data_IF_303725793004
#
_entry.id   IF_303725793004
#
_cell.length_a   1.000
_cell.length_b   1.000
_cell.length_c   1.000
_cell.angle_alpha   90.00
_cell.angle_beta   90.00
_cell.angle_gamma   90.00
#
_symmetry.space_group_name_H-M   'P 1'
#
loop_
_entity.id
_entity.type
_entity.pdbx_description
1 polymer ?
#
# COMPACT_ATOMS: atom_id res chain seq x y z
N UNK A 1 -7.95 3.63 14.27
CA UNK A 1 -8.96 2.79 13.91
C UNK A 1 -8.37 1.01 13.52
N UNK A 2 -6.47 1.48 13.57
CA UNK A 2 -6.35 0.27 12.86
C UNK A 2 -5.82 -0.87 13.86
N UNK A 3 -5.74 -0.97 14.89
CA UNK A 3 -5.24 -1.56 15.96
C UNK A 3 -6.32 -2.44 16.63
N UNK A 4 -7.78 -2.24 16.25
CA UNK A 4 -9.09 -3.03 17.34
C UNK A 4 -9.13 -4.13 16.45
N UNK A 5 -8.79 -4.40 14.69
CA UNK A 5 -9.17 -5.42 13.69
C UNK A 5 -7.94 -6.23 13.15
N UNK A 6 -6.79 -5.64 13.43
CA UNK A 6 -5.87 -6.33 12.63
C UNK A 6 -5.16 -7.04 14.34
N UNK A 7 -5.47 -8.29 14.18
CA UNK A 7 -5.09 -9.51 14.43
C UNK A 7 -3.54 -9.82 14.15
N UNK A 8 -2.56 -10.41 14.88
CA UNK A 8 -1.20 -10.70 14.18
C UNK A 8 -1.56 -12.14 13.15
N UNK A 9 -2.59 -12.92 14.14
CA UNK A 9 -3.23 -14.15 13.05
C UNK A 9 -3.79 -13.43 11.41
N UNK A 10 -4.28 -12.25 11.18
CA UNK A 10 -4.46 -11.38 9.67
C UNK A 10 -3.52 -11.33 9.59
N UNK A 11 -2.60 -10.49 9.71
CA UNK A 11 -0.97 -9.83 9.12
C UNK A 11 -0.65 -11.49 8.80
N UNK A 12 -0.21 -12.57 9.34
CA UNK A 12 0.59 -13.30 8.88
C UNK A 12 -0.27 -14.18 7.81
N UNK A 13 -1.39 -14.13 7.62
CA UNK A 13 -2.03 -14.46 6.55
C UNK A 13 -1.88 -14.13 5.75
N UNK A 14 -2.49 -12.16 5.47
CA UNK A 14 -1.97 -11.75 4.75
C UNK A 14 -0.51 -11.63 3.90
N UNK A 15 0.46 -11.56 5.09
CA UNK A 15 1.84 -11.58 4.26
C UNK A 15 2.29 -12.90 3.79
N UNK A 16 2.06 -14.27 3.68
CA UNK A 16 2.08 -15.00 3.50
C UNK A 16 1.20 -14.80 2.14
N UNK A 17 -0.14 -14.79 1.64
CA UNK A 17 -0.78 -14.25 0.38
C UNK A 17 0.16 -13.17 -0.35
N UNK A 18 0.74 -12.58 0.37
CA UNK A 18 1.29 -11.12 -0.93
C UNK A 18 2.24 -11.91 -0.99
N UNK A 19 2.83 -12.51 -0.09
CA UNK A 19 4.46 -13.61 -0.91
C UNK A 19 3.93 -14.49 -1.91
N UNK A 20 2.64 -15.37 -1.79
CA UNK A 20 2.58 -15.91 -2.74
C UNK A 20 1.84 -15.33 -4.40
N UNK A 21 1.41 -14.31 -4.00
CA UNK A 21 1.14 -13.52 -5.23
C UNK A 21 1.99 -12.68 -5.91
N UNK A 22 3.64 -12.43 -5.32
CA UNK A 22 4.81 -11.83 -5.80
C UNK A 22 4.82 -13.17 -6.73
N UNK A 23 4.77 -13.97 -6.21
CA UNK A 23 5.31 -15.51 -7.93
C UNK A 23 4.38 -15.60 -9.03
N UNK A 24 3.35 -15.01 -8.71
CA UNK A 24 2.34 -14.52 -9.72
C UNK A 24 2.45 -13.52 -10.63
N UNK A 25 3.16 -13.71 -12.36
CA UNK A 25 3.47 -12.32 -13.44
C UNK A 25 2.21 -11.74 -12.85
N UNK A 26 2.32 -10.60 -13.24
CA UNK A 26 1.47 -9.18 -13.49
C UNK A 26 0.84 -9.20 -12.32
N UNK A 27 0.89 -9.52 -10.98
CA UNK A 27 -0.28 -10.14 -9.94
C UNK A 27 -0.13 -8.30 -9.34
N UNK A 28 -1.17 -8.18 -8.94
CA UNK A 28 -1.86 -6.87 -8.52
C UNK A 28 -2.73 -7.19 -7.12
N UNK A 29 -3.66 -6.41 -6.24
CA UNK A 29 -4.11 -6.38 -5.03
C UNK A 29 -5.36 -7.34 -5.29
N UNK A 30 -5.88 -7.49 -6.65
CA UNK A 30 -6.59 -8.09 -6.80
C UNK A 30 -6.62 -10.30 -7.05
N UNK A 31 -5.13 -10.27 -6.96
CA UNK A 31 -4.58 -11.51 -7.15
C UNK A 31 -4.25 -11.69 -5.66
N UNK A 32 -4.29 -11.32 -4.17
CA UNK A 32 -4.28 -12.00 -3.31
C UNK A 32 -5.46 -11.76 -2.93
N UNK A 33 -6.50 -11.62 -2.99
CA UNK A 33 -8.12 -11.32 -2.76
C UNK A 33 -7.97 -13.15 -3.65
N UNK A 34 -8.25 -13.17 -5.05
CA UNK A 34 -8.25 -13.80 -5.70
C UNK A 34 -7.57 -15.76 -4.63
N UNK A 35 -6.16 -15.32 -4.51
CA UNK A 35 -5.81 -16.45 -3.72
C UNK A 35 -6.34 -17.00 -2.15
N UNK A 36 -7.15 -16.00 -1.64
CA UNK A 36 -8.03 -16.06 -0.29
C UNK A 36 -9.08 -16.78 -0.78
N UNK A 37 -10.33 -16.29 -1.69
CA UNK A 37 -11.68 -16.85 -2.03
C UNK A 37 -11.22 -17.96 -3.27
N UNK A 38 -10.25 -18.05 -3.89
CA UNK A 38 -11.12 -18.71 -4.97
C UNK A 38 -9.65 -20.15 -5.01
N UNK A 39 -10.58 -21.41 -4.65
CA UNK A 39 -9.68 -22.38 -4.77
C UNK A 39 -8.80 -23.21 -5.75
N UNK A 40 -9.80 -23.41 -6.65
CA UNK A 40 -9.07 -23.12 -8.00
C UNK A 40 -7.79 -22.65 -8.14
N UNK A 41 -7.89 -21.39 -8.54
CA UNK A 41 -6.62 -20.60 -8.72
C UNK A 41 -5.85 -20.40 -8.03
N UNK A 42 -6.05 -20.87 -6.67
CA UNK A 42 -5.24 -21.11 -5.20
C UNK A 42 -4.41 -22.48 -5.82
N UNK A 43 -4.73 -23.31 -5.97
CA UNK A 43 -4.25 -24.55 -6.25
C UNK A 43 -3.41 -24.56 -7.16
N UNK A 44 -3.92 -23.73 -8.45
CA UNK A 44 -3.10 -23.82 -9.33
C UNK A 44 -1.50 -22.58 -9.38
N UNK A 45 -1.31 -21.66 -8.30
CA UNK A 45 -0.53 -21.11 -8.05
C UNK A 45 0.06 -21.91 -6.99
N UNK A 46 -0.18 -22.68 -6.30
CA UNK A 46 0.58 -23.64 -5.19
C UNK A 46 1.17 -24.55 -5.66
N UNK A 47 0.99 -24.99 -6.86
CA UNK A 47 1.85 -26.23 -7.96
C UNK A 47 2.88 -25.88 -8.07
N UNK A 48 3.24 -24.67 -8.67
CA UNK A 48 4.27 -23.74 -9.50
C UNK A 48 5.00 -23.03 -7.98
N UNK A 49 4.87 -22.94 -6.76
CA UNK A 49 5.35 -22.19 -6.02
C UNK A 49 6.75 -23.22 -5.29
N UNK A 50 7.85 -22.38 -5.32
CA UNK A 50 9.03 -23.29 -4.67
C UNK A 50 9.29 -22.84 -3.59
N UNK A 51 8.86 -22.17 -2.33
CA UNK A 51 9.55 -21.58 -1.39
C UNK A 51 8.51 -22.87 -0.55
N UNK A 52 9.18 -23.58 0.31
CA UNK A 52 8.96 -24.72 1.37
C UNK A 52 8.12 -24.09 2.34
N UNK A 53 8.78 -22.66 2.75
CA UNK A 53 7.64 -21.67 3.65
C UNK A 53 6.21 -21.76 3.12
N UNK A 54 6.17 -20.99 2.35
CA UNK A 54 4.64 -20.47 1.50
C UNK A 54 4.03 -21.65 1.30
N UNK A 55 4.51 -23.09 0.59
CA UNK A 55 4.15 -24.48 0.29
C UNK A 55 3.60 -25.01 1.55
N UNK A 56 4.15 -24.80 3.21
CA UNK A 56 3.66 -25.51 4.29
C UNK A 56 2.20 -24.80 4.90
N UNK A 57 2.35 -23.08 4.63
CA UNK A 57 1.68 -22.43 5.40
C UNK A 57 0.22 -22.99 4.59
N UNK A 58 0.52 -23.22 2.75
CA UNK A 58 -0.88 -23.53 2.13
C UNK A 58 -1.08 -24.79 2.39
N UNK A 59 -0.23 -26.02 2.50
CA UNK A 59 -0.68 -27.21 2.85
C UNK A 59 -1.38 -27.85 4.13
N UNK A 60 -0.69 -27.08 5.57
CA UNK A 60 -0.25 -27.67 6.83
C UNK A 60 -0.99 -26.57 7.51
N UNK A 61 -1.07 -25.71 7.11
CA UNK A 61 -2.22 -24.41 8.27
C UNK A 61 -3.29 -23.98 7.53
N UNK A 62 -3.40 -23.35 6.36
CA UNK A 62 -4.11 -22.77 5.90
C UNK A 62 -5.40 -24.15 5.38
N UNK A 63 -4.95 -25.33 4.16
CA UNK A 63 -5.61 -26.10 4.09
C UNK A 63 -6.52 -26.67 5.13
N UNK A 64 -5.90 -27.16 6.47
CA UNK A 64 -6.58 -27.86 7.49
C UNK A 64 -7.39 -27.23 8.31
N UNK A 65 -7.21 -25.72 8.07
CA UNK A 65 -8.36 -25.30 8.93
C UNK A 65 -9.94 -25.33 8.42
N UNK A 66 -11.05 -25.69 8.81
CA UNK A 66 -12.58 -26.08 8.60
C UNK A 66 -12.78 -24.68 8.07
N UNK A 67 -13.80 -24.92 7.24
CA UNK A 67 -14.35 -23.76 6.49
C UNK A 67 -14.65 -22.97 7.23
N UNK A 68 -15.56 -22.74 8.11
CA UNK A 68 -15.55 -21.80 8.92
C UNK A 68 -14.93 -21.25 9.75
N UNK A 69 -13.39 -21.59 9.95
CA UNK A 69 -12.18 -21.20 10.46
C UNK A 69 -11.72 -20.32 9.47
N UNK A 70 -11.65 -21.15 8.46
CA UNK A 70 -11.02 -20.10 6.93
C UNK A 70 -12.01 -18.94 7.01
N UNK A 71 -13.61 -18.57 6.44
CA UNK A 71 -14.05 -17.84 6.21
C UNK A 71 -13.73 -16.90 7.59
N UNK A 72 -13.34 -16.99 8.90
CA UNK A 72 -13.26 -16.22 10.22
C UNK A 72 -11.71 -15.30 9.96
N UNK A 73 -10.88 -16.42 9.02
CA UNK A 73 -9.72 -16.09 9.18
C UNK A 73 -8.83 -14.56 8.13
N UNK A 74 -10.18 -14.83 6.74
CA UNK A 74 -9.81 -14.36 5.88
C UNK A 74 -11.04 -13.14 5.60
N UNK A 75 -12.20 -13.11 6.12
CA UNK A 75 -13.28 -11.99 5.56
C UNK A 75 -12.82 -10.85 6.52
N UNK A 76 -11.61 -10.52 7.14
CA UNK A 76 -11.31 -9.01 7.64
C UNK A 76 -10.22 -8.60 6.37
N UNK A 77 -10.03 -9.78 5.83
CA UNK A 77 -8.36 -9.24 4.45
C UNK A 77 -9.70 -8.90 3.09
N UNK A 78 -10.72 -9.58 3.43
CA UNK A 78 -11.61 -9.84 1.65
C UNK A 78 -12.32 -8.80 1.92
N UNK A 79 -12.92 -8.57 3.12
CA UNK A 79 -14.00 -7.07 3.31
C UNK A 79 -12.83 -5.96 2.89
N UNK A 80 -12.00 -5.80 3.11
CA UNK A 80 -11.25 -4.48 3.15
C UNK A 80 -10.90 -4.50 1.81
N UNK A 81 -10.30 -5.44 0.99
CA UNK A 81 -10.06 -5.85 -0.52
C UNK A 81 -11.00 -5.55 -1.31
N UNK A 82 -12.51 -6.26 -0.80
CA UNK A 82 -13.97 -6.02 -1.31
C UNK A 82 -14.31 -4.82 -1.75
N UNK A 83 -13.98 -3.35 -0.93
CA UNK A 83 -14.08 -1.99 -1.09
C UNK A 83 -13.75 -1.64 -2.43
N UNK A 84 -12.34 -1.83 -3.26
CA UNK A 84 -11.80 -1.73 -4.07
C UNK A 84 -12.44 -2.53 -5.16
N UNK A 85 -12.53 -3.80 -4.92
CA UNK A 85 -13.37 -4.84 -6.08
C UNK A 85 -14.67 -4.21 -6.64
N UNK A 86 -15.27 -3.60 -6.02
CA UNK A 86 -16.40 -2.93 -6.16
C UNK A 86 -16.54 -1.53 -6.91
N UNK A 87 -15.55 -0.71 -6.65
CA UNK A 87 -15.32 0.69 -7.58
C UNK A 87 -14.59 0.56 -8.49
N UNK A 88 -15.66 1.06 -9.49
CA UNK A 88 -14.84 0.91 -11.44
C UNK A 88 -13.78 1.82 -10.97
N UNK A 89 -13.20 2.64 -10.95
CA UNK A 89 -12.22 3.24 -10.64
C UNK A 89 -10.94 3.06 -9.90
N UNK A 90 -11.09 2.38 -8.69
CA UNK A 90 -10.43 1.68 -7.69
C UNK A 90 -9.59 0.72 -8.69
N UNK A 91 -10.45 -0.32 -9.45
CA UNK A 91 -10.26 -1.59 -10.18
C UNK A 91 -9.38 -1.54 -11.36
N UNK A 92 -9.36 -0.02 -11.94
CA UNK A 92 -8.85 0.31 -13.35
C UNK A 92 -7.46 0.59 -12.91
N UNK A 93 -7.43 1.38 -11.83
CA UNK A 93 -6.39 1.72 -11.37
C UNK A 93 -5.21 0.97 -10.58
N UNK A 94 -5.99 -0.03 -9.75
CA UNK A 94 -5.20 -1.30 -9.07
C UNK A 94 -5.55 -2.55 -9.45
N UNK A 95 -5.94 -2.79 -10.74
CA UNK A 95 -5.50 -4.02 -11.27
C UNK A 95 -4.43 -4.02 -12.78
N UNK A 96 -4.00 -2.97 -12.38
CA UNK A 96 -2.67 -2.52 -14.00
C UNK A 96 -1.92 -3.71 -13.12
N UNK A 97 -1.22 -4.72 -14.11
CA UNK A 97 -0.23 -5.17 -13.83
C UNK A 97 1.63 -4.71 -13.46
N UNK A 98 1.08 -3.55 -14.61
CA UNK A 98 2.57 -2.81 -14.78
C UNK A 98 1.75 -1.85 -14.64
N UNK A 99 2.53 -0.78 -13.85
CA UNK A 99 2.47 0.57 -13.22
C UNK A 99 3.32 1.50 -14.67
N UNK A 100 2.17 2.70 -15.22
CA UNK A 100 2.43 3.80 -16.13
C UNK A 100 3.06 4.92 -15.68
N UNK A 101 2.89 5.11 -14.39
CA UNK A 101 3.80 5.91 -13.29
C UNK A 101 4.91 5.93 -12.90
N UNK A 102 5.93 6.45 -13.04
CA UNK A 102 6.92 6.18 -12.47
C UNK A 102 8.31 7.15 -11.83
N UNK A 103 7.60 7.09 -10.65
CA UNK A 103 7.82 8.00 -9.23
C UNK A 103 9.54 8.31 -9.42
N UNK A 104 9.95 7.31 -9.57
CA UNK A 104 12.05 7.45 -9.03
C UNK A 104 11.79 8.67 -10.40
N UNK A 105 11.66 8.54 -11.78
CA UNK A 105 11.97 9.18 -13.37
C UNK A 105 11.72 10.75 -12.80
N UNK A 106 9.70 10.69 -12.41
CA UNK A 106 9.56 11.53 -12.05
C UNK A 106 10.07 12.58 -10.87
N UNK A 107 10.69 11.99 -9.75
CA UNK A 107 11.68 13.00 -8.92
C UNK A 107 13.02 13.34 -9.20
N UNK A 108 13.48 12.73 -9.83
CA UNK A 108 14.59 12.32 -10.21
C UNK A 108 15.08 13.42 -11.28
N UNK A 109 13.72 13.50 -12.35
CA UNK A 109 14.28 14.43 -14.05
C UNK A 109 13.28 15.75 -13.61
N UNK A 110 13.25 16.18 -12.78
CA UNK A 110 12.04 17.02 -11.81
C UNK A 110 10.51 17.66 -12.58
N UNK A 111 10.02 16.26 -12.69
CA UNK A 111 8.95 16.40 -13.48
C UNK A 111 7.71 16.84 -12.57
N UNK A 112 6.71 17.48 -13.02
CA UNK A 112 5.33 17.80 -12.27
C UNK A 112 4.52 16.67 -12.14
N UNK A 113 3.73 16.26 -11.08
CA UNK A 113 2.68 15.33 -10.87
C UNK A 113 1.74 15.87 -10.20
N UNK A 114 0.70 16.13 -10.79
CA UNK A 114 -0.79 16.60 -10.47
C UNK A 114 -1.35 15.27 -10.15
N UNK A 115 -2.22 15.44 -8.68
CA UNK A 115 -2.63 13.87 -8.27
C UNK A 115 -4.13 14.37 -7.53
N UNK A 116 -5.17 13.85 -8.63
CA UNK A 116 -6.56 14.25 -7.72
C UNK A 116 -7.18 13.40 -7.20
N UNK A 117 -6.97 13.46 -5.77
CA UNK A 117 -7.95 12.40 -4.82
C UNK A 117 -8.88 12.95 -4.29
N UNK A 118 -9.53 13.75 -4.23
CA UNK A 118 -10.88 14.57 -3.75
C UNK A 118 -11.90 13.61 -3.66
N UNK A 119 -12.26 13.51 -2.57
CA UNK A 119 -13.27 12.89 -2.29
C UNK A 119 -14.62 12.90 -2.89
N UNK A 120 -14.69 14.24 -3.65
CA UNK A 120 -16.13 14.30 -3.94
C UNK A 120 -16.07 13.67 -5.59
N UNK A 121 -14.67 13.16 -5.90
CA UNK A 121 -14.87 12.69 -7.39
C UNK A 121 -14.43 11.21 -7.66
N UNK A 122 -13.95 10.60 -6.51
CA UNK A 122 -13.67 9.54 -6.44
C UNK A 122 -13.90 8.07 -5.51
N UNK A 123 -14.51 9.51 -4.22
CA UNK A 123 -15.21 8.76 -2.95
C UNK A 123 -14.38 8.42 -1.93
N UNK A 124 -14.86 8.49 -0.93
CA UNK A 124 -13.83 8.47 0.15
C UNK A 124 -13.03 7.39 0.70
N UNK A 125 -13.69 6.25 0.83
CA UNK A 125 -12.49 4.98 0.81
C UNK A 125 -11.44 5.18 -0.71
N UNK A 126 -11.86 5.42 -1.84
CA UNK A 126 -10.90 5.74 -2.76
C UNK A 126 -10.09 6.46 -2.70
N UNK A 127 -10.32 7.98 -2.36
CA UNK A 127 -9.04 8.88 -1.71
C UNK A 127 -8.20 8.36 -0.69
N UNK A 128 -8.56 7.93 0.64
CA UNK A 128 -8.09 7.60 1.25
C UNK A 128 -7.21 6.71 1.01
N UNK A 129 -7.55 5.78 0.30
CA UNK A 129 -6.26 4.54 -0.80
C UNK A 129 -5.48 5.17 -1.45
N UNK A 130 -5.93 6.00 -2.54
CA UNK A 130 -5.01 6.54 -3.56
C UNK A 130 -4.18 7.19 -2.77
N UNK A 131 -4.42 8.23 -1.75
CA UNK A 131 -3.44 8.48 -1.08
C UNK A 131 -2.35 8.70 -0.42
N UNK A 132 -2.75 7.33 0.44
CA UNK A 132 -1.63 6.65 0.86
C UNK A 132 -0.85 5.96 0.29
N UNK A 133 -1.51 5.18 -1.00
CA UNK A 133 -0.12 4.66 -2.00
C UNK A 133 0.43 5.49 -3.13
N UNK A 134 0.02 6.44 -3.32
CA UNK A 134 0.91 7.63 -3.90
C UNK A 134 2.12 8.44 -2.98
N UNK A 135 1.70 8.55 -1.66
CA UNK A 135 2.81 8.77 -0.34
C UNK A 135 3.57 7.59 -0.19
N UNK A 136 2.88 6.11 -0.08
CA UNK A 136 4.05 5.37 0.18
C UNK A 136 5.04 5.59 -1.24
N UNK A 137 4.54 5.25 -2.56
CA UNK A 137 5.32 5.20 -3.58
C UNK A 137 6.76 6.87 -3.68
N UNK A 138 6.36 7.71 -3.19
CA UNK A 138 6.49 8.53 -3.02
C UNK A 138 7.89 8.53 -1.94
N UNK A 139 7.88 8.17 -1.09
CA UNK A 139 8.26 7.59 0.16
C UNK A 139 9.36 6.75 -0.66
N UNK A 140 9.18 5.62 -1.24
CA UNK A 140 9.80 4.54 -1.56
C UNK A 140 11.09 5.41 -3.06
N UNK A 141 10.64 6.29 -3.52
CA UNK A 141 11.28 7.12 -4.42
C UNK A 141 12.26 7.56 -3.80
N UNK A 142 12.19 8.92 -2.57
CA UNK A 142 12.65 9.44 -1.69
C UNK A 142 13.86 8.10 -1.40
N UNK A 143 13.34 7.21 -0.79
CA UNK A 143 14.86 6.18 -0.06
C UNK A 143 15.39 5.78 -1.16
N UNK A 144 14.98 5.53 -2.38
CA UNK A 144 16.10 5.14 -3.23
C UNK A 144 17.39 5.74 -4.12
N UNK A 145 17.03 7.51 -3.33
CA UNK A 145 17.58 8.78 -3.74
C UNK A 145 19.12 8.43 -2.78
N UNK A 146 18.91 7.51 -2.06
CA UNK A 146 20.32 7.59 -1.03
C UNK A 146 21.76 6.74 -1.94
N UNK A 147 21.09 6.00 -2.82
CA UNK A 147 22.25 5.18 -3.98
C UNK A 147 22.52 6.63 -4.26
N UNK A 148 21.75 7.60 -5.14
CA UNK A 148 22.32 9.13 -6.13
C UNK A 148 22.83 9.95 -4.34
N UNK A 149 24.45 10.28 -4.91
CA UNK A 149 25.62 11.27 -4.39
C UNK A 149 24.23 12.63 -4.25
N UNK A 150 24.01 13.22 -3.00
CA UNK A 150 23.66 13.95 -2.59
C UNK A 150 24.05 15.63 -3.59
N UNK A 151 24.75 15.81 -4.25
CA UNK A 151 25.15 16.68 -5.20
C UNK A 151 24.37 16.69 -6.56
N UNK A 152 23.89 15.26 -6.68
CA UNK A 152 23.60 14.83 -8.09
C UNK A 152 22.02 14.89 -8.11
N UNK A 153 21.33 14.54 -6.82
CA UNK A 153 19.70 14.57 -6.28
C UNK A 153 19.63 15.90 -6.91
N UNK A 154 17.87 16.28 -7.51
CA UNK A 154 17.02 17.20 -7.58
C UNK A 154 16.50 17.69 -6.41
N UNK A 155 16.10 18.92 -6.46
CA UNK A 155 15.18 19.44 -5.08
C UNK A 155 13.72 18.76 -5.78
N UNK A 156 12.50 18.19 -5.34
CA UNK A 156 11.60 17.82 -5.04
C UNK A 156 10.78 18.44 -3.99
N UNK A 157 9.57 18.85 -4.09
CA UNK A 157 8.39 19.81 -3.64
C UNK A 157 6.99 18.80 -3.40
N UNK A 158 6.99 18.06 -2.19
CA UNK A 158 5.76 17.43 -1.98
C UNK A 158 4.34 18.50 -1.06
N UNK A 159 3.42 18.75 -2.18
CA UNK A 159 2.44 19.50 -1.69
C UNK A 159 1.01 18.48 -1.28
N UNK A 160 1.08 18.80 -0.34
CA UNK A 160 -0.22 18.06 -0.09
C UNK A 160 -1.20 18.86 1.13
N UNK A 161 -2.41 18.41 0.32
CA UNK A 161 -3.52 18.90 0.80
C UNK A 161 -4.59 18.39 1.85
N UNK A 162 -5.16 18.92 2.85
CA UNK A 162 -6.23 17.84 3.50
C UNK A 162 -4.73 16.94 3.83
N UNK A 163 -3.82 17.08 4.66
CA UNK A 163 -3.05 15.90 4.82
C UNK A 163 -3.03 15.18 5.75
N UNK A 164 -4.13 15.46 6.92
CA UNK A 164 -4.32 14.31 7.56
C UNK A 164 -5.09 13.21 7.45
N UNK A 165 -5.86 13.55 5.87
CA UNK A 165 -6.34 11.95 5.81
C UNK A 165 -5.57 10.95 4.59
N UNK A 166 -4.00 11.04 4.70
CA UNK A 166 -2.84 10.50 4.27
C UNK A 166 -2.14 10.79 5.24
N UNK A 167 -1.99 10.82 6.66
CA UNK A 167 -1.14 10.79 7.43
C UNK A 167 -0.70 9.44 8.19
N UNK A 168 0.71 8.74 7.63
CA UNK A 168 0.54 7.20 8.33
C UNK A 168 2.02 7.33 9.03
N UNK A 169 2.20 6.86 10.02
CA UNK A 169 3.72 6.77 10.95
C UNK A 169 4.75 6.51 10.04
N UNK A 170 4.81 5.79 8.81
CA UNK A 170 6.06 5.74 7.74
C UNK A 170 6.08 6.97 6.97
N UNK A 171 5.13 7.91 6.89
CA UNK A 171 5.50 9.12 6.59
C UNK A 171 5.90 10.04 7.18
N UNK A 172 5.93 10.00 8.34
CA UNK A 172 6.10 10.52 9.78
C UNK A 172 7.78 10.63 9.54
N UNK A 173 8.12 9.02 9.41
CA UNK A 173 9.62 8.57 9.52
C UNK A 173 10.39 9.32 8.37
N UNK A 174 9.62 9.38 7.16
CA UNK A 174 10.32 9.94 5.68
C UNK A 174 10.55 11.30 6.19
N UNK A 175 9.80 12.35 6.52
CA UNK A 175 10.03 13.68 6.89
C UNK A 175 10.61 14.13 8.02
N UNK A 176 11.09 13.16 8.66
CA UNK A 176 11.73 14.12 9.99
C UNK A 176 13.61 13.45 9.31
N UNK A 177 13.58 13.01 7.97
CA UNK A 177 15.31 12.57 6.98
C UNK A 177 14.81 13.17 5.82
N UNK A 178 13.72 13.74 5.46
CA UNK A 178 13.12 14.39 4.26
C UNK A 178 14.34 15.37 3.55
N UNK A 179 15.20 16.32 4.21
CA UNK A 179 16.37 16.82 3.80
C UNK A 179 17.66 15.61 2.88
N UNK A 180 17.99 14.46 3.70
CA UNK A 180 19.16 13.89 3.30
C UNK A 180 18.19 13.18 1.63
N UNK A 181 17.17 13.23 1.57
CA UNK A 181 16.70 12.97 0.05
C UNK A 181 16.41 14.18 -0.82
N UNK A 182 16.76 15.21 -0.34
CA UNK A 182 16.59 16.70 -0.99
C UNK A 182 14.73 16.74 -1.29
N UNK A 183 14.15 15.82 -0.58
CA UNK A 183 12.67 16.32 -0.38
C UNK A 183 12.15 17.39 0.66
N UNK A 184 11.68 18.55 -0.34
CA UNK A 184 10.59 19.39 0.68
C UNK A 184 9.10 19.08 1.18
N UNK A 185 8.47 19.22 2.07
CA UNK A 185 7.15 18.89 1.70
C UNK A 185 6.39 19.87 2.59
N UNK A 186 5.59 20.91 1.98
CA UNK A 186 4.42 21.45 2.05
C UNK A 186 2.90 20.72 2.46
N UNK A 187 2.40 21.02 3.68
CA UNK A 187 1.24 20.10 4.16
C UNK A 187 0.57 21.24 4.63
N UNK A 188 -0.68 21.27 4.22
CA UNK A 188 -1.58 21.91 4.42
C UNK A 188 -2.66 20.89 5.17
N UNK A 189 -3.37 21.16 6.60
CA UNK A 189 -4.19 20.51 7.28
C UNK A 189 -5.25 21.66 7.95
N UNK A 190 -6.21 21.21 8.07
CA UNK A 190 -7.44 22.07 9.04
C UNK A 190 -6.99 22.22 10.61
N UNK A 191 -6.46 21.39 11.34
CA UNK A 191 -5.95 21.19 12.23
C UNK A 191 -5.84 20.21 12.90
N UNK A 192 -4.70 20.43 13.57
CA UNK A 192 -4.06 19.56 14.56
C UNK A 192 -4.42 18.54 15.02
N UNK A 193 -5.27 18.61 15.14
CA UNK A 193 -6.03 17.13 16.55
C UNK A 193 -6.77 16.79 15.79
N UNK A 194 -6.69 16.56 14.27
CA UNK A 194 -7.60 15.31 13.35
C UNK A 194 -6.16 14.61 13.32
N UNK A 195 -4.73 15.12 13.11
CA UNK A 195 -3.41 14.49 13.28
C UNK A 195 -3.77 13.34 14.29
N UNK A 196 -3.75 12.16 14.03
CA UNK A 196 -4.17 11.02 15.25
C UNK A 196 -2.27 10.38 15.73
N UNK A 197 -1.59 10.85 15.03
CA UNK A 197 -0.25 10.20 14.97
C UNK A 197 0.77 11.87 15.35
N UNK A 198 0.86 11.70 16.31
CA UNK A 198 1.96 13.14 17.72
C UNK A 198 2.87 13.19 16.78
N UNK A 199 3.38 11.99 16.84
CA UNK A 199 4.96 12.09 15.92
C UNK A 199 4.87 13.32 14.84
N UNK A 200 3.79 13.21 14.13
CA UNK A 200 3.67 13.79 12.88
C UNK A 200 3.31 15.46 13.07
N UNK A 201 2.55 15.65 14.01
CA UNK A 201 2.76 17.39 15.09
C UNK A 201 3.85 17.57 15.21
N UNK A 202 5.07 17.11 15.16
CA UNK A 202 6.16 17.36 15.83
C UNK A 202 7.16 17.29 15.27
N UNK A 203 6.69 16.91 13.65
CA UNK A 203 8.67 17.15 12.53
C UNK A 203 7.81 18.09 11.83
N UNK A 204 6.25 18.59 11.58
CA UNK A 204 5.60 19.62 11.14
C UNK A 204 6.34 21.45 11.94
#
# INVERSE_FOLDING_TARGET
>A
YTEKYSGPRMEYILRNTIHTAFTVPDATLFTVYKLLINTGFRKSVIRNLKDENLLDFWKYEFAQAGDYQKVKMISPITNKIGRFLFSPTAKRILEQGKSTIDFDEIMNEGKILLCNVSKGKIGEDNSEVFGVVIMAKIQLAALKRARVAMKDRKDFYLYVDEFQNFATPAFAQILSEARKYKLGAILAHQTTSQIEDKSLINVT
#
